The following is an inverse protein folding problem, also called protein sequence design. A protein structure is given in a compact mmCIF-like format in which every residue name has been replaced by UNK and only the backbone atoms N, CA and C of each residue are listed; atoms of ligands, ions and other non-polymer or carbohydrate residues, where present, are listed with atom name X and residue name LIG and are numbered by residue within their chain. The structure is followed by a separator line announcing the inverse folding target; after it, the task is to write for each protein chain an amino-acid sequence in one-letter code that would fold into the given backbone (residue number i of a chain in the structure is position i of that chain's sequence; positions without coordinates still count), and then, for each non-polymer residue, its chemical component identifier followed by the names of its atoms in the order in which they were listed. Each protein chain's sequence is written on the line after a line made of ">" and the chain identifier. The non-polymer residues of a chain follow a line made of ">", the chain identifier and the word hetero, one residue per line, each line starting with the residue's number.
data_IF_900941103961
#
_entry.id   IF_900941103961
#
_cell.length_a   1.000
_cell.length_b   1.000
_cell.length_c   1.000
_cell.angle_alpha   90.00
_cell.angle_beta   90.00
_cell.angle_gamma   90.00
#
_symmetry.space_group_name_H-M   'P 1'
#
loop_
_entity.id
_entity.type
_entity.pdbx_description
1 polymer ?
#
# COMPACT_ATOMS: atom_id res chain seq x y z
N UNK A 1 -12.07 23.23 2.18
CA UNK A 1 -11.37 22.39 3.23
C UNK A 1 -11.19 20.87 2.71
N UNK A 2 -9.81 20.23 2.95
CA UNK A 2 -9.54 18.98 2.60
C UNK A 2 -10.96 17.70 3.05
N UNK A 3 -11.02 16.97 2.36
CA UNK A 3 -12.41 15.96 3.10
C UNK A 3 -13.86 16.69 3.46
N UNK A 4 -13.89 17.93 3.03
CA UNK A 4 -14.88 18.39 3.73
C UNK A 4 -14.79 18.78 5.08
N UNK A 5 -14.21 19.01 5.73
CA UNK A 5 -13.56 18.95 7.48
C UNK A 5 -13.29 18.10 8.03
N UNK A 6 -13.61 16.53 7.34
CA UNK A 6 -14.02 15.60 8.26
C UNK A 6 -12.51 15.29 8.88
N UNK A 7 -11.96 14.50 9.50
CA UNK A 7 -11.15 13.67 10.41
C UNK A 7 -11.18 12.61 9.65
N UNK A 8 -10.09 12.67 8.92
CA UNK A 8 -10.00 11.40 8.03
C UNK A 8 -8.51 10.36 8.64
N UNK A 9 -8.70 9.47 8.65
CA UNK A 9 -7.24 8.20 9.18
C UNK A 9 -7.69 7.62 7.91
N UNK A 10 -6.38 6.92 7.06
CA UNK A 10 -6.26 6.22 6.74
C UNK A 10 -5.18 4.79 6.92
N UNK A 11 -5.58 3.44 6.45
CA UNK A 11 -4.93 2.40 7.01
C UNK A 11 -5.30 1.44 5.99
N UNK A 12 -4.00 1.08 6.11
CA UNK A 12 -3.68 -0.71 4.94
C UNK A 12 -2.00 -0.06 4.29
N UNK A 13 -2.21 -1.04 3.88
CA UNK A 13 -0.43 -1.64 3.28
C UNK A 13 -0.31 -2.13 1.74
N UNK A 14 0.47 -1.31 1.31
CA UNK A 14 0.60 -0.42 -0.07
C UNK A 14 1.23 -1.81 -0.92
N UNK A 15 2.16 -2.70 0.13
CA UNK A 15 2.34 -3.94 -0.76
C UNK A 15 1.54 -5.26 -1.08
N UNK A 16 0.56 -4.53 -0.49
CA UNK A 16 -0.98 -5.81 -0.68
C UNK A 16 -1.65 -5.28 -2.22
N UNK A 17 -2.63 -6.42 -2.54
CA UNK A 17 -3.21 -5.62 -3.80
C UNK A 17 -3.51 -4.37 -3.93
N UNK A 18 -3.45 -3.97 -5.23
CA UNK A 18 -3.63 -2.48 -6.07
C UNK A 18 -5.02 -2.47 -6.46
N UNK A 19 -5.99 -1.54 -5.92
CA UNK A 19 -7.26 -0.94 -6.49
C UNK A 19 -7.95 -2.29 -7.55
N UNK A 20 -8.77 -2.57 -7.86
CA UNK A 20 -9.46 -3.63 -8.74
C UNK A 20 -9.73 -2.86 -9.80
N UNK A 21 -9.77 -2.73 -11.14
CA UNK A 21 -9.86 -1.67 -12.36
C UNK A 21 -9.48 0.13 -11.74
N UNK A 22 -8.72 0.35 -11.42
CA UNK A 22 -8.51 1.65 -10.67
C UNK A 22 -6.87 1.89 -10.53
N UNK A 23 -6.21 3.22 -10.80
CA UNK A 23 -5.48 3.46 -10.58
C UNK A 23 -4.59 3.82 -9.44
N UNK A 24 -3.95 3.38 -8.71
CA UNK A 24 -3.40 3.10 -7.41
C UNK A 24 -2.85 5.04 -7.36
N UNK A 25 -3.56 5.71 -6.24
CA UNK A 25 -3.23 7.15 -6.23
C UNK A 25 -1.65 7.41 -6.14
N UNK A 26 -1.42 6.86 -4.87
CA UNK A 26 0.13 6.69 -4.72
C UNK A 26 1.51 6.41 -5.92
N UNK A 27 0.79 6.08 -7.02
CA UNK A 27 1.70 5.98 -7.75
C UNK A 27 2.41 7.06 -8.76
N UNK A 28 3.72 7.29 -8.58
CA UNK A 28 4.07 8.52 -9.10
C UNK A 28 3.91 9.29 -10.44
N UNK A 29 3.98 7.77 -11.49
CA UNK A 29 4.01 7.84 -12.56
C UNK A 29 2.52 7.54 -12.95
N UNK A 30 1.62 8.24 -12.43
CA UNK A 30 -0.12 8.47 -13.10
C UNK A 30 0.17 9.77 -13.41
N UNK A 31 -0.30 9.33 -15.15
CA UNK A 31 -0.26 10.84 -15.72
C UNK A 31 -1.57 11.09 -15.37
N UNK A 32 -2.04 12.52 -15.51
CA UNK A 32 -3.52 12.86 -15.11
C UNK A 32 -3.55 13.77 -16.22
N UNK A 33 -3.03 13.83 -17.96
CA UNK A 33 -3.32 14.96 -18.45
C UNK A 33 -4.34 15.75 -18.52
N UNK A 34 -3.73 17.20 -17.87
CA UNK A 34 -5.34 17.84 -18.01
C UNK A 34 -5.16 18.80 -19.19
N UNK A 35 -5.86 18.13 -20.02
CA UNK A 35 -6.86 18.73 -21.30
C UNK A 35 -7.90 19.35 -21.24
N UNK A 36 -8.59 20.36 -22.57
CA UNK A 36 -9.81 20.88 -22.16
C UNK A 36 -10.70 19.50 -21.99
N UNK A 37 -10.42 18.47 -22.66
CA UNK A 37 -11.37 17.44 -22.94
C UNK A 37 -11.34 16.02 -21.76
N UNK A 38 -10.74 16.34 -20.48
CA UNK A 38 -10.92 15.29 -19.60
C UNK A 38 -12.43 14.67 -19.37
N UNK A 39 -12.33 12.78 -19.33
CA UNK A 39 -13.87 12.47 -18.83
C UNK A 39 -13.87 12.83 -17.60
N UNK A 40 -15.03 12.39 -16.87
CA UNK A 40 -15.69 12.75 -15.53
C UNK A 40 -14.48 11.92 -14.43
N UNK A 41 -14.65 10.78 -14.75
CA UNK A 41 -13.38 9.82 -13.86
C UNK A 41 -12.33 10.25 -14.57
N UNK A 42 -11.63 10.84 -15.02
CA UNK A 42 -10.07 11.24 -14.81
C UNK A 42 -9.86 12.72 -13.85
N UNK A 43 -10.78 13.44 -14.47
CA UNK A 43 -11.58 14.62 -12.98
C UNK A 43 -11.69 13.96 -11.66
N UNK A 44 -12.59 12.99 -11.53
CA UNK A 44 -12.18 12.80 -10.27
C UNK A 44 -11.20 11.84 -9.91
N UNK A 45 -10.59 11.11 -10.56
CA UNK A 45 -9.15 10.94 -9.93
C UNK A 45 -8.12 11.94 -10.34
N UNK A 46 -7.81 12.90 -10.65
CA UNK A 46 -7.34 14.41 -10.37
C UNK A 46 -7.51 15.00 -9.14
N UNK A 47 -8.87 15.22 -9.36
CA UNK A 47 -9.08 15.70 -7.36
C UNK A 47 -8.92 14.53 -6.19
N UNK A 48 -9.25 13.03 -6.49
CA UNK A 48 -8.65 12.06 -5.34
C UNK A 48 -7.10 11.96 -5.36
N UNK A 49 -6.56 12.32 -6.57
CA UNK A 49 -4.93 12.50 -6.08
C UNK A 49 -4.66 13.85 -5.35
N UNK A 50 -5.35 15.04 -5.88
CA UNK A 50 -4.55 16.39 -5.04
C UNK A 50 -5.25 16.24 -3.35
N UNK A 51 -6.26 15.07 -3.38
CA UNK A 51 -6.93 14.43 -2.15
C UNK A 51 -6.07 14.28 -0.98
N UNK A 52 -5.20 13.19 -1.55
CA UNK A 52 -4.38 12.35 -1.37
C UNK A 52 -2.79 13.00 -0.70
N UNK A 53 -2.87 14.15 -1.89
CA UNK A 53 -1.31 14.71 -1.36
C UNK A 53 -1.74 15.66 -0.32
N UNK A 54 -2.49 15.91 0.32
CA UNK A 54 -2.89 16.54 1.34
C UNK A 54 -2.68 15.45 2.97
N UNK A 55 -2.43 14.34 2.88
CA UNK A 55 -2.16 13.59 4.03
C UNK A 55 -0.66 13.83 3.97
N UNK A 56 -0.77 14.56 5.23
CA UNK A 56 1.07 15.10 5.97
C UNK A 56 1.62 14.56 6.99
N UNK A 57 0.55 13.65 7.44
CA UNK A 57 1.05 12.56 8.70
C UNK A 57 1.03 11.24 8.40
N UNK A 58 2.49 10.67 8.34
CA UNK A 58 2.41 8.69 8.21
C UNK A 58 2.95 8.55 9.62
N UNK A 59 1.87 7.00 9.71
CA UNK A 59 2.66 6.72 10.93
C UNK A 59 3.12 4.87 10.27
N UNK A 60 3.58 4.82 10.63
CA UNK A 60 4.46 3.45 10.55
C UNK A 60 4.25 2.39 11.46
N UNK A 61 3.55 1.48 11.53
CA UNK A 61 3.68 0.08 12.54
C UNK A 61 4.53 -0.71 12.13
N UNK A 62 5.43 -1.21 13.12
CA UNK A 62 6.43 -1.60 12.67
C UNK A 62 6.57 -3.18 13.90
N UNK A 63 5.98 -3.52 14.80
CA UNK A 63 5.59 -4.72 15.38
C UNK A 63 4.21 -5.47 14.53
N UNK A 64 5.02 -6.45 14.40
CA UNK A 64 3.72 -7.29 13.96
C UNK A 64 3.39 -7.88 15.42
N UNK A 65 2.04 -8.57 15.37
CA UNK A 65 1.16 -8.21 16.21
C UNK A 65 0.54 -9.56 15.95
N UNK A 66 0.42 -10.82 14.86
CA UNK A 66 -0.46 -11.88 14.63
C UNK A 66 0.00 -13.00 14.57
N UNK A 67 2.17 -12.67 15.26
CA UNK A 67 2.93 -13.49 15.27
C UNK A 67 3.80 -13.97 16.63
N UNK A 68 3.31 -13.09 17.75
CA UNK A 68 3.80 -12.86 19.14
C UNK A 68 4.83 -14.10 19.62
N UNK A 69 3.98 -15.35 19.97
CA UNK A 69 4.72 -16.57 19.80
C UNK A 69 5.48 -17.12 18.98
N UNK A 70 6.72 -16.96 18.72
CA UNK A 70 7.47 -17.78 17.71
C UNK A 70 8.41 -19.05 17.94
N UNK A 71 7.75 -20.18 17.37
CA UNK A 71 8.28 -21.10 17.20
C UNK A 71 9.34 -21.76 16.31
N UNK A 72 10.54 -21.36 16.28
CA UNK A 72 11.42 -21.68 14.95
C UNK A 72 11.30 -21.48 13.79
N UNK A 73 9.71 -22.27 13.54
CA UNK A 73 8.91 -22.27 12.22
C UNK A 73 8.12 -21.40 12.25
N UNK A 74 7.46 -20.69 13.00
CA UNK A 74 6.90 -19.70 13.06
C UNK A 74 7.95 -17.98 12.84
N UNK A 75 9.40 -18.37 13.35
CA UNK A 75 9.82 -17.19 12.60
C UNK A 75 10.57 -17.10 11.86
N UNK A 76 10.64 -18.45 11.09
CA UNK A 76 10.89 -18.45 9.17
C UNK A 76 9.94 -18.02 8.82
N UNK A 77 8.40 -18.37 9.23
CA UNK A 77 7.77 -17.95 8.51
C UNK A 77 7.15 -16.25 8.32
N UNK A 78 7.57 -15.63 9.41
CA UNK A 78 7.71 -14.12 9.79
C UNK A 78 8.77 -13.50 8.76
N UNK A 79 10.11 -14.22 8.72
CA UNK A 79 11.02 -13.52 8.22
C UNK A 79 10.61 -13.86 6.67
N UNK A 80 9.79 -15.02 5.94
CA UNK A 80 9.84 -14.64 4.71
C UNK A 80 8.76 -14.15 4.25
N UNK A 81 7.67 -13.86 5.21
CA UNK A 81 6.68 -12.92 4.79
C UNK A 81 7.21 -11.58 4.71
N UNK A 82 8.54 -11.23 5.83
CA UNK A 82 8.41 -9.67 5.61
C UNK A 82 9.36 -9.52 4.26
N UNK A 83 10.05 -10.68 3.94
CA UNK A 83 10.71 -10.71 2.67
C UNK A 83 9.73 -10.22 1.68
N UNK A 84 9.15 -11.15 1.62
CA UNK A 84 8.10 -11.10 0.45
C UNK A 84 7.35 -9.68 0.52
N UNK A 85 7.24 -8.85 1.40
CA UNK A 85 6.46 -7.90 1.59
C UNK A 85 7.59 -6.44 0.80
N UNK A 86 8.53 -6.62 0.80
CA UNK A 86 9.71 -5.95 0.21
C UNK A 86 10.08 -6.71 -1.21
N UNK A 87 9.67 -7.54 -1.63
CA UNK A 87 9.69 -8.58 -2.83
C UNK A 87 11.38 -8.44 -2.88
N UNK A 88 11.81 -9.52 -1.55
CA UNK A 88 13.29 -9.66 -1.26
C UNK A 88 13.51 -11.31 -0.90
N UNK A 89 12.48 -11.85 -1.18
CA UNK A 89 12.88 -13.58 -1.11
C UNK A 89 14.08 -14.15 -1.21
N UNK A 90 14.47 -14.40 -0.02
CA UNK A 90 16.39 -15.38 -0.39
C UNK A 90 15.30 -16.81 -1.01
N UNK A 91 16.67 -17.53 -1.19
CA UNK A 91 16.80 -18.92 -1.79
C UNK A 91 15.99 -20.12 -0.27
N UNK A 92 16.30 -19.81 0.57
CA UNK A 92 15.94 -20.17 1.75
C UNK A 92 14.16 -20.00 2.14
N UNK A 93 13.55 -19.07 2.00
CA UNK A 93 12.49 -18.39 2.13
C UNK A 93 11.68 -19.26 1.01
N UNK A 94 12.36 -19.52 -0.36
CA UNK A 94 11.10 -20.39 -1.35
C UNK A 94 11.34 -21.81 -0.60
N UNK A 95 12.27 -21.87 -0.24
CA UNK A 95 12.65 -23.88 -0.22
C UNK A 95 11.69 -23.44 0.89
N UNK A 96 11.79 -22.91 2.08
CA UNK A 96 10.88 -23.31 2.83
C UNK A 96 9.40 -22.85 3.12
N UNK A 97 8.84 -22.22 2.03
CA UNK A 97 7.18 -22.07 1.50
C UNK A 97 7.14 -23.52 0.99
N UNK A 98 8.03 -24.29 0.03
CA UNK A 98 7.50 -25.25 -0.92
C UNK A 98 8.01 -26.70 -0.11
N UNK A 99 7.94 -26.71 1.65
CA UNK A 99 8.08 -27.92 2.40
C UNK A 99 6.77 -28.17 2.43
#
# INVERSE_FOLDING_TARGET
>A
SPFGAFNIIFAGDFAQLPPVSGSPLYNPLLNINGTSRMSISDQKLAMARALWHQVMTVVILRQNMRQKTQSPEDAKLRQALENMHYAACTEDDIEYLKS
#
